data_IF_524779125095
#
_entry.id   IF_524779125095
#
_cell.length_a   1.000
_cell.length_b   1.000
_cell.length_c   1.000
_cell.angle_alpha   90.00
_cell.angle_beta   90.00
_cell.angle_gamma   90.00
#
_symmetry.space_group_name_H-M   'P 1'
#
loop_
_entity.id
_entity.type
_entity.pdbx_description
1 polymer ?
#
# COMPACT_ATOMS: atom_id res chain seq x y z
N UNK A 1 28.64 -6.11 21.19
CA UNK A 1 27.75 -7.04 21.14
C UNK A 1 26.36 -6.49 21.81
N UNK A 2 27.08 -6.54 23.63
CA UNK A 2 26.05 -6.07 24.63
C UNK A 2 25.56 -5.07 24.78
N UNK A 3 26.24 -3.82 23.72
CA UNK A 3 25.66 -2.75 23.96
C UNK A 3 24.45 -2.73 22.34
N UNK A 4 25.03 -3.51 21.66
CA UNK A 4 23.51 -3.18 20.46
C UNK A 4 22.14 -3.77 21.01
N UNK A 5 22.13 -4.85 22.45
CA UNK A 5 21.22 -5.97 23.00
C UNK A 5 20.41 -4.76 23.63
N UNK A 6 21.18 -4.39 24.88
CA UNK A 6 20.63 -2.86 25.26
C UNK A 6 19.87 -2.02 24.75
N UNK A 7 20.33 -1.11 23.38
CA UNK A 7 19.90 -0.78 22.61
C UNK A 7 18.22 -1.02 21.87
N UNK A 8 18.71 -2.06 21.69
CA UNK A 8 17.17 -3.21 21.11
C UNK A 8 16.25 -3.25 21.92
N UNK A 9 16.45 -3.69 23.38
CA UNK A 9 15.82 -3.91 24.32
C UNK A 9 15.03 -2.42 25.29
N UNK A 10 16.05 -1.65 24.93
CA UNK A 10 15.43 -0.22 24.94
C UNK A 10 14.18 0.04 23.93
N UNK A 11 14.54 -0.12 22.31
CA UNK A 11 14.29 0.26 21.62
C UNK A 11 12.65 -0.62 21.71
N UNK A 12 12.31 -1.82 22.39
CA UNK A 12 11.33 -2.54 22.19
C UNK A 12 10.54 -2.65 23.34
N UNK A 13 11.30 -1.46 24.17
CA UNK A 13 10.44 -1.18 25.57
C UNK A 13 9.53 0.27 25.42
N UNK A 14 10.22 1.22 24.35
CA UNK A 14 9.47 2.54 23.98
C UNK A 14 8.28 2.36 22.71
N UNK A 15 8.86 0.86 21.99
CA UNK A 15 7.83 0.46 21.38
C UNK A 15 6.51 0.19 21.70
N UNK A 16 6.64 -0.46 23.01
CA UNK A 16 5.65 -0.89 23.56
C UNK A 16 4.68 -0.19 24.26
N UNK A 17 5.25 1.44 24.37
CA UNK A 17 4.53 2.40 24.59
C UNK A 17 3.57 3.62 23.55
N UNK A 18 3.90 2.98 22.49
CA UNK A 18 3.16 3.52 21.12
C UNK A 18 1.55 2.98 21.39
N UNK A 19 0.34 3.37 20.86
CA UNK A 19 -0.95 2.88 21.21
C UNK A 19 -1.13 2.27 19.56
N UNK A 20 -0.90 0.83 19.32
CA UNK A 20 -0.90 0.13 18.23
C UNK A 20 -2.25 0.11 17.61
N UNK A 21 -3.14 0.23 16.68
CA UNK A 21 -4.37 -0.02 16.08
C UNK A 21 -4.70 -1.30 16.18
N UNK A 22 -5.88 -2.02 16.85
CA UNK A 22 -5.89 -3.15 16.96
C UNK A 22 -6.52 -3.74 15.92
N UNK A 23 -5.98 -5.28 16.01
CA UNK A 23 -6.07 -6.33 15.02
C UNK A 23 -6.95 -6.01 13.70
N UNK A 24 -8.23 -5.99 14.56
CA UNK A 24 -9.33 -5.81 13.60
C UNK A 24 -9.54 -4.27 12.75
N UNK A 25 -8.94 -3.53 13.30
CA UNK A 25 -8.50 -2.39 12.77
C UNK A 25 -7.40 -2.41 11.82
N UNK A 26 -6.10 -2.63 11.72
CA UNK A 26 -5.54 -2.72 10.91
C UNK A 26 -6.04 -3.75 10.23
N UNK A 27 -6.78 -5.09 9.55
CA UNK A 27 -7.21 -5.37 8.91
C UNK A 27 -8.13 -4.43 8.32
N UNK A 28 -9.14 -4.18 8.62
CA UNK A 28 -10.04 -2.97 8.10
C UNK A 28 -9.46 -2.32 7.07
N UNK A 29 -8.47 -1.41 7.48
CA UNK A 29 -7.67 -0.69 6.80
C UNK A 29 -6.65 -1.40 5.64
N UNK A 30 -6.32 -2.44 5.62
CA UNK A 30 -5.55 -3.02 5.18
C UNK A 30 -6.56 -3.60 3.46
N UNK A 31 -8.17 -4.25 4.34
CA UNK A 31 -8.55 -4.19 2.97
C UNK A 31 -9.52 -2.90 2.56
N UNK A 32 -9.48 -2.30 3.31
CA UNK A 32 -10.27 -1.07 2.38
C UNK A 32 -9.35 -0.65 1.38
N UNK A 33 -7.96 -0.85 1.56
CA UNK A 33 -6.59 -0.52 0.80
C UNK A 33 -6.27 -1.31 -0.62
N UNK A 34 -6.69 -2.52 -0.52
CA UNK A 34 -6.89 -4.00 -1.52
C UNK A 34 -7.75 -3.23 -2.49
N UNK A 35 -9.44 -2.92 -1.50
CA UNK A 35 -10.31 -2.43 -2.68
C UNK A 35 -10.24 -1.77 -3.93
N UNK A 36 -9.61 -0.49 -3.03
CA UNK A 36 -9.32 0.76 -3.70
C UNK A 36 -8.60 0.61 -4.66
N UNK A 37 -7.25 -0.27 -4.41
CA UNK A 37 -6.56 -0.14 -5.30
C UNK A 37 -6.79 -1.34 -6.28
N UNK A 38 -7.54 -2.66 -6.19
CA UNK A 38 -8.14 -3.13 -7.36
C UNK A 38 -9.17 -1.82 -8.15
N UNK A 39 -10.09 -1.53 -7.64
CA UNK A 39 -10.63 -0.26 -8.33
C UNK A 39 -9.43 0.83 -9.81
N UNK A 40 -8.64 1.12 -8.57
CA UNK A 40 -7.86 1.82 -9.50
C UNK A 40 -7.06 1.17 -10.60
N UNK A 41 -6.15 -0.05 -10.75
CA UNK A 41 -5.96 -1.40 -11.40
C UNK A 41 -7.15 -1.34 -12.41
N UNK A 42 -8.70 -1.55 -12.46
CA UNK A 42 -9.48 -1.60 -13.31
C UNK A 42 -9.37 -0.31 -13.77
N UNK A 43 -9.70 0.70 -13.49
CA UNK A 43 -9.74 2.24 -13.81
C UNK A 43 -8.61 2.83 -15.15
N UNK A 44 -7.24 2.35 -14.32
CA UNK A 44 -6.30 2.69 -15.17
C UNK A 44 -6.11 1.86 -16.41
N UNK A 45 -6.67 0.53 -16.51
CA UNK A 45 -6.32 -0.38 -17.43
C UNK A 45 -7.64 0.33 -18.56
N UNK A 46 -8.88 0.62 -18.23
CA UNK A 46 -9.70 1.23 -18.97
C UNK A 46 -9.06 2.29 -19.97
N UNK A 47 -8.25 2.86 -18.92
CA UNK A 47 -7.57 3.89 -19.71
C UNK A 47 -6.91 3.64 -20.66
N UNK A 48 -5.87 2.77 -20.15
CA UNK A 48 -5.03 2.55 -21.12
C UNK A 48 -5.17 1.86 -22.79
N UNK A 49 -6.00 0.95 -22.49
CA UNK A 49 -6.37 0.47 -23.37
C UNK A 49 -7.33 1.65 -24.09
N UNK A 50 -7.93 2.38 -23.25
CA UNK A 50 -8.95 3.77 -24.66
C UNK A 50 -7.82 4.82 -25.20
N UNK A 51 -6.88 4.76 -24.57
CA UNK A 51 -5.65 5.11 -24.87
C UNK A 51 -4.90 4.55 -26.26
N UNK A 52 -4.46 3.45 -26.25
CA UNK A 52 -3.88 2.59 -27.54
C UNK A 52 -4.86 2.92 -28.21
N UNK A 53 -5.80 2.50 -28.00
CA UNK A 53 -7.13 2.50 -29.56
C UNK A 53 -7.31 3.83 -30.08
N UNK A 54 -6.59 4.93 -29.47
CA UNK A 54 -6.53 6.38 -29.77
C UNK A 54 -5.53 6.51 -30.63
N UNK A 55 -4.62 5.84 -29.87
CA UNK A 55 -3.03 6.32 -30.90
C UNK A 55 -2.96 5.68 -31.91
N UNK A 56 -4.02 4.53 -32.04
CA UNK A 56 -3.35 3.15 -32.84
C UNK A 56 -4.29 3.90 -34.46
N UNK A 57 -5.27 4.37 -34.10
CA UNK A 57 -6.40 5.60 -35.02
C UNK A 57 -6.13 6.60 -35.73
N UNK A 58 -5.58 7.48 -34.37
CA UNK A 58 -5.17 8.70 -34.93
C UNK A 58 -3.96 8.82 -35.51
N UNK A 59 -2.73 8.47 -35.13
CA UNK A 59 -0.94 8.77 -35.10
C UNK A 59 -0.35 7.30 -36.20
N UNK A 60 -1.24 6.69 -35.86
CA UNK A 60 -0.60 4.87 -36.97
C UNK A 60 -1.52 4.95 -37.78
N UNK A 61 -2.25 5.58 -38.47
CA UNK A 61 -2.80 5.96 -39.84
C UNK A 61 -2.90 7.28 -40.48
#
# INVERSE_FOLDING_TARGET
MKKIINYLKGARRELSKVTWPSRKESTKLTIAVVVFTLVFVLFTTVIDYGLDQVFDKVILN
#
